data_IF_353027103148
#
_entry.id   IF_353027103148
#
_cell.length_a   1.000
_cell.length_b   1.000
_cell.length_c   1.000
_cell.angle_alpha   90.00
_cell.angle_beta   90.00
_cell.angle_gamma   90.00
#
_symmetry.space_group_name_H-M   'P 1'
#
loop_
_entity.id
_entity.type
_entity.pdbx_description
1 polymer ?
#
# COMPACT_ATOMS: atom_id res chain seq x y z
N UNK A 1 -2.84 0.67 -24.19
CA UNK A 1 -3.46 0.51 -23.23
C UNK A 1 -2.51 0.06 -22.06
N UNK A 2 -2.99 0.11 -20.79
CA UNK A 2 -1.90 0.23 -19.41
C UNK A 2 -2.50 -1.23 -18.96
N UNK A 3 -3.12 -2.03 -19.26
CA UNK A 3 -3.68 -3.33 -18.52
C UNK A 3 -2.10 -4.33 -18.23
N UNK A 4 -1.28 -4.77 -18.59
CA UNK A 4 -0.03 -5.65 -18.22
C UNK A 4 0.55 -4.49 -17.34
N UNK A 5 1.00 -3.47 -17.72
CA UNK A 5 1.93 -2.68 -16.56
C UNK A 5 1.37 -2.29 -15.17
N UNK A 6 -0.23 -2.24 -14.78
CA UNK A 6 -1.24 -1.87 -14.33
C UNK A 6 -0.81 -2.85 -13.36
N UNK A 7 -1.17 -4.33 -13.87
CA UNK A 7 -1.38 -5.46 -12.92
C UNK A 7 -0.14 -5.73 -12.17
N UNK A 8 1.12 -5.71 -13.26
CA UNK A 8 2.42 -5.63 -12.63
C UNK A 8 3.09 -4.63 -11.87
N UNK A 9 2.67 -3.44 -11.79
CA UNK A 9 2.68 -2.39 -10.93
C UNK A 9 1.88 -2.96 -9.46
N UNK A 10 0.60 -3.06 -9.80
CA UNK A 10 0.02 -3.57 -8.45
C UNK A 10 0.59 -4.73 -7.59
N UNK A 11 0.86 -5.71 -8.31
CA UNK A 11 1.53 -6.61 -7.68
C UNK A 11 2.49 -6.47 -7.10
N UNK A 12 3.68 -6.22 -7.50
CA UNK A 12 5.34 -5.12 -7.16
C UNK A 12 4.59 -4.30 -6.23
N UNK A 13 3.98 -3.23 -5.78
CA UNK A 13 3.97 -2.78 -4.97
C UNK A 13 3.35 -3.27 -3.55
N UNK A 14 2.65 -4.22 -4.13
CA UNK A 14 2.19 -4.68 -2.54
C UNK A 14 3.04 -5.47 -1.79
N UNK A 15 3.88 -6.46 -2.30
CA UNK A 15 5.02 -7.27 -1.76
C UNK A 15 6.09 -6.46 -0.89
N UNK A 16 5.94 -5.21 -1.10
CA UNK A 16 6.48 -4.75 -0.27
C UNK A 16 5.97 -4.25 1.66
N UNK A 17 4.71 -4.72 1.55
CA UNK A 17 3.99 -4.67 2.87
C UNK A 17 4.62 -5.17 3.59
N UNK A 18 4.25 -7.05 3.20
CA UNK A 18 4.57 -7.67 3.98
C UNK A 18 5.56 -9.44 3.12
N UNK A 19 6.87 -8.94 3.17
CA UNK A 19 7.82 -9.74 2.42
C UNK A 19 8.23 -11.18 3.26
N UNK A 20 7.98 -11.12 4.74
CA UNK A 20 8.17 -12.53 5.06
C UNK A 20 7.11 -13.57 4.91
N UNK A 21 5.84 -13.12 4.15
CA UNK A 21 5.00 -14.18 3.91
C UNK A 21 5.59 -15.44 2.84
N UNK A 22 4.86 -16.08 2.00
CA UNK A 22 5.07 -16.96 0.92
C UNK A 22 3.51 -15.94 -0.07
N UNK A 23 4.77 -15.71 -0.72
CA UNK A 23 3.59 -14.34 -1.81
C UNK A 23 3.96 -15.13 -3.55
N UNK A 24 2.80 -15.31 -3.95
CA UNK A 24 2.62 -15.75 -5.49
C UNK A 24 1.34 -14.79 -5.77
N UNK A 25 1.39 -14.33 -7.04
CA UNK A 25 0.67 -13.39 -7.87
C UNK A 25 0.41 -13.48 -9.03
N UNK A 26 -0.94 -14.00 -10.13
CA UNK A 26 -1.47 -14.38 -11.00
C UNK A 26 -1.91 -12.58 -11.45
N UNK A 27 -1.73 -12.81 -12.54
CA UNK A 27 -2.66 -11.66 -13.54
C UNK A 27 -3.18 -11.68 -14.68
N UNK A 28 -4.46 -11.78 -14.94
CA UNK A 28 -4.94 -11.44 -16.56
C UNK A 28 -5.62 -10.30 -16.86
N UNK A 29 -5.17 -9.72 -17.88
CA UNK A 29 -5.66 -9.04 -18.43
C UNK A 29 -6.82 -9.23 -19.63
N UNK A 30 -8.29 -8.13 -19.31
CA UNK A 30 -8.98 -8.95 -20.27
C UNK A 30 -9.52 -7.74 -21.01
N UNK A 31 -9.88 -7.76 -22.56
CA UNK A 31 -10.06 -6.91 -23.48
C UNK A 31 -11.62 -7.03 -23.34
N UNK A 32 -12.19 -5.90 -23.28
CA UNK A 32 -13.70 -5.77 -23.50
C UNK A 32 -14.32 -4.68 -24.34
N UNK A 33 -15.65 -4.76 -24.81
CA UNK A 33 -15.97 -3.96 -25.47
C UNK A 33 -16.52 -2.44 -24.79
N UNK A 34 -15.71 -1.98 -23.62
CA UNK A 34 -16.26 -1.36 -22.71
C UNK A 34 -15.13 -0.01 -23.10
N UNK A 35 -14.82 1.39 -22.72
CA UNK A 35 -13.97 2.54 -23.17
C UNK A 35 -13.08 1.81 -22.02
N UNK A 36 -11.99 2.08 -23.37
CA UNK A 36 -10.52 1.62 -22.61
C UNK A 36 -9.90 2.28 -21.58
N UNK A 37 -10.00 1.21 -20.22
CA UNK A 37 -9.63 1.91 -19.13
C UNK A 37 -8.15 2.47 -19.42
N UNK A 38 -7.45 3.16 -18.50
CA UNK A 38 -6.04 4.14 -18.30
C UNK A 38 -5.46 3.90 -17.03
N UNK A 39 -4.42 4.71 -16.66
CA UNK A 39 -3.83 4.91 -15.27
C UNK A 39 -4.71 5.82 -14.71
N UNK A 40 -4.74 5.34 -13.29
CA UNK A 40 -5.47 6.26 -11.91
C UNK A 40 -4.71 6.52 -10.84
N UNK A 41 -5.09 7.18 -10.05
CA UNK A 41 -3.87 7.81 -8.89
C UNK A 41 -3.55 5.83 -8.27
N UNK A 42 -2.32 5.98 -8.34
CA UNK A 42 -1.91 5.01 -7.17
C UNK A 42 -1.74 3.37 -8.37
N UNK A 43 -2.18 3.48 -9.40
CA UNK A 43 -1.89 2.79 -10.60
C UNK A 43 -1.75 1.20 -10.48
N UNK A 44 -2.75 0.84 -10.04
CA UNK A 44 -3.03 -0.74 -10.00
C UNK A 44 -3.06 -0.97 -8.38
N UNK A 45 -1.97 -0.37 -7.13
CA UNK A 45 -1.75 -0.72 -6.19
C UNK A 45 -3.10 -0.60 -5.42
N UNK A 46 -3.95 0.35 -5.18
CA UNK A 46 -5.43 0.48 -4.73
C UNK A 46 -6.19 -0.79 -4.30
N UNK A 47 -6.41 -1.08 -5.92
CA UNK A 47 -6.89 -2.54 -5.90
C UNK A 47 -6.44 -3.53 -5.63
N UNK A 48 -5.15 -4.03 -5.69
CA UNK A 48 -4.11 -5.03 -5.00
C UNK A 48 -4.10 -5.20 -3.52
N UNK A 49 -3.62 -3.72 -2.84
CA UNK A 49 -4.37 -3.65 -1.31
C UNK A 49 -5.20 -3.94 -0.93
N UNK A 50 -6.47 -3.49 -1.54
CA UNK A 50 -7.41 -3.78 -0.65
C UNK A 50 -7.78 -5.21 -1.09
N UNK A 51 -7.55 -6.27 -1.80
CA UNK A 51 -7.77 -7.56 -2.19
C UNK A 51 -6.69 -8.15 -0.83
N UNK A 52 -5.83 -7.64 -0.77
CA UNK A 52 -4.77 -8.19 0.05
C UNK A 52 -4.93 -8.31 1.47
N UNK A 53 -5.60 -6.94 1.82
CA UNK A 53 -5.62 -6.47 3.24
C UNK A 53 -6.77 -6.76 3.67
N UNK A 54 -8.11 -6.65 2.80
CA UNK A 54 -9.62 -7.99 3.03
C UNK A 54 -9.26 -8.96 3.72
N UNK A 55 -8.20 -9.86 2.84
CA UNK A 55 -7.64 -10.75 2.85
C UNK A 55 -6.99 -11.16 4.23
N UNK A 56 -6.00 -10.51 4.89
CA UNK A 56 -5.57 -10.35 6.54
C UNK A 56 -6.34 -10.08 7.17
N UNK A 57 -7.43 -9.36 6.75
CA UNK A 57 -8.58 -8.86 8.11
C UNK A 57 -9.28 -9.94 7.97
N UNK A 58 -9.59 -11.06 7.81
CA UNK A 58 -10.59 -12.07 7.23
C UNK A 58 -9.62 -13.12 7.90
N UNK A 59 -8.17 -13.65 8.01
CA UNK A 59 -7.57 -14.20 8.40
C UNK A 59 -6.94 -14.06 9.51
N UNK A 60 -7.14 -12.44 10.04
CA UNK A 60 -6.69 -12.23 11.68
C UNK A 60 -7.89 -12.78 12.28
N UNK A 61 -9.34 -12.78 11.39
CA UNK A 61 -10.63 -12.84 12.55
C UNK A 61 -10.21 -14.28 12.80
N UNK A 62 -10.42 -15.47 11.77
CA UNK A 62 -10.16 -16.61 11.68
C UNK A 62 -9.42 -17.04 12.71
N UNK A 63 -8.09 -16.74 12.87
CA UNK A 63 -7.47 -17.30 13.51
C UNK A 63 -7.50 -16.52 15.31
N UNK A 64 -8.32 -15.34 15.62
CA UNK A 64 -8.33 -14.67 16.49
C UNK A 64 -6.95 -13.93 16.84
N UNK A 65 -6.19 -13.92 15.74
CA UNK A 65 -5.18 -12.79 15.80
C UNK A 65 -5.65 -11.34 15.72
N UNK A 66 -5.28 -10.12 16.64
CA UNK A 66 -5.66 -8.57 16.33
C UNK A 66 -5.12 -8.44 15.01
N UNK A 67 -5.76 -7.40 14.60
CA UNK A 67 -5.71 -7.01 13.29
C UNK A 67 -4.31 -6.30 12.93
N UNK A 68 -3.95 -5.36 13.87
CA UNK A 68 -2.45 -4.58 13.68
C UNK A 68 -1.59 -5.65 13.73
N UNK A 69 -1.59 -6.50 15.21
CA UNK A 69 -0.80 -7.41 15.63
C UNK A 69 0.13 -8.55 13.96
N UNK A 70 -1.54 -8.89 13.73
CA UNK A 70 -1.11 -9.47 12.32
C UNK A 70 0.09 -8.92 11.14
N UNK A 71 -0.75 -7.43 11.14
CA UNK A 71 0.40 -6.65 10.37
C UNK A 71 1.69 -6.51 10.59
N UNK A 72 1.61 -6.38 12.23
CA UNK A 72 3.32 -6.23 12.60
C UNK A 72 4.25 -7.34 12.22
N UNK A 73 3.40 -8.35 12.66
CA UNK A 73 4.20 -9.59 12.58
C UNK A 73 4.98 -9.82 11.12
N UNK A 74 4.09 -9.61 10.07
CA UNK A 74 4.17 -10.06 8.95
C UNK A 74 4.97 -8.76 7.87
N UNK A 75 4.36 -6.91 8.26
CA UNK A 75 5.45 -5.99 7.95
C UNK A 75 6.85 -6.00 7.39
N UNK A 76 7.21 -5.03 6.25
CA UNK A 76 8.61 -5.16 5.96
C UNK A 76 9.48 -4.65 7.23
N UNK A 77 10.64 -5.22 7.75
CA UNK A 77 11.76 -4.59 8.31
C UNK A 77 12.94 -4.43 7.17
N UNK A 78 13.62 -3.29 7.92
CA UNK A 78 15.17 -3.43 6.73
C UNK A 78 15.90 -4.55 6.66
N UNK A 79 16.54 -4.41 5.85
CA UNK A 79 17.28 -6.20 5.45
C UNK A 79 16.45 -6.70 4.90
N UNK A 80 14.96 -6.95 4.75
CA UNK A 80 14.21 -7.95 3.77
C UNK A 80 14.86 -7.46 2.41
N UNK A 81 14.19 -8.82 1.63
CA UNK A 81 13.61 -8.57 -0.11
C UNK A 81 12.40 -8.52 -0.43
N UNK A 82 12.06 -7.51 -1.30
CA UNK A 82 10.84 -8.05 -2.25
C UNK A 82 10.84 -9.07 -2.51
N UNK A 83 10.06 -10.16 -2.44
CA UNK A 83 9.84 -12.04 -2.99
C UNK A 83 9.62 -11.59 -4.34
N UNK A 84 8.95 -10.71 -5.24
CA UNK A 84 8.77 -10.69 -6.41
C UNK A 84 9.97 -10.45 -7.48
N UNK A 85 11.03 -9.48 -6.84
CA UNK A 85 11.81 -8.31 -7.53
C UNK A 85 13.35 -8.67 -7.16
N UNK A 86 13.57 -9.73 -5.50
CA UNK A 86 14.78 -9.82 -4.76
C UNK A 86 15.22 -8.26 -4.75
N UNK A 87 15.14 -6.95 -4.47
CA UNK A 87 15.09 -5.79 -4.38
C UNK A 87 15.31 -5.93 -3.00
N UNK A 88 16.25 -5.28 -2.07
CA UNK A 88 16.30 -4.82 -0.83
C UNK A 88 16.02 -3.59 -0.24
N UNK A 89 14.88 -3.98 0.80
CA UNK A 89 14.73 -2.82 1.59
C UNK A 89 15.83 -2.12 2.52
N UNK A 90 16.46 -1.00 2.05
CA UNK A 90 16.58 -0.49 2.67
C UNK A 90 16.47 0.23 3.75
N UNK A 91 15.28 0.51 4.17
CA UNK A 91 14.34 1.38 5.43
C UNK A 91 12.99 0.59 5.01
N UNK A 92 12.71 0.42 6.57
CA UNK A 92 10.77 0.16 6.79
C UNK A 92 10.59 0.73 8.38
N UNK A 93 9.64 1.85 7.65
CA UNK A 93 8.93 2.86 8.78
C UNK A 93 7.52 2.34 9.14
N UNK A 94 7.08 1.28 8.49
CA UNK A 94 5.64 0.67 8.50
C UNK A 94 5.39 0.12 10.00
N UNK A 95 6.31 -0.85 10.01
CA UNK A 95 5.97 -1.37 11.75
C UNK A 95 6.20 -0.01 12.77
N UNK A 96 6.90 0.80 12.92
CA UNK A 96 6.62 2.36 13.75
C UNK A 96 5.66 3.23 13.59
N UNK A 97 4.84 2.96 11.82
CA UNK A 97 3.92 4.04 11.97
C UNK A 97 2.62 3.18 12.32
N UNK A 98 2.12 2.03 12.31
CA UNK A 98 1.48 0.85 12.79
C UNK A 98 1.66 0.75 14.26
N UNK A 99 2.46 1.49 14.87
CA UNK A 99 2.47 0.80 16.31
C UNK A 99 2.27 2.65 17.19
N UNK A 100 2.29 3.44 16.41
CA UNK A 100 2.69 4.79 16.49
C UNK A 100 0.62 4.82 16.18
N UNK A 101 0.56 4.87 14.87
CA UNK A 101 -1.16 4.85 14.82
C UNK A 101 -2.14 4.28 15.93
N UNK A 102 -1.38 3.06 16.32
CA UNK A 102 -2.14 1.82 17.52
C UNK A 102 -2.24 2.97 18.47
N UNK A 103 -1.33 3.65 18.72
CA UNK A 103 -1.33 4.56 20.10
C UNK A 103 -2.21 5.74 19.97
N UNK A 104 -1.84 6.20 18.98
CA UNK A 104 -2.72 7.68 19.01
C UNK A 104 -3.98 7.74 18.54
N UNK A 105 -4.51 6.86 18.29
CA UNK A 105 -6.16 6.27 17.74
C UNK A 105 -6.96 5.10 18.73
N UNK A 106 -5.91 5.33 19.93
CA UNK A 106 -6.29 4.15 21.15
C UNK A 106 -6.83 2.93 20.45
N UNK A 107 -6.10 2.00 20.22
CA UNK A 107 -7.24 1.34 18.96
C UNK A 107 -7.75 0.31 20.50
N UNK A 108 -6.85 -0.28 21.58
CA UNK A 108 -7.44 -1.03 22.30
C UNK A 108 -8.57 -0.70 22.51
N UNK A 109 -9.30 0.51 23.07
CA UNK A 109 -10.05 0.93 23.53
C UNK A 109 -11.20 0.84 22.53
N UNK A 110 -10.98 1.77 21.80
CA UNK A 110 -12.07 1.44 20.67
C UNK A 110 -12.17 0.22 20.43
N UNK A 111 -11.31 -0.57 19.99
CA UNK A 111 -12.11 -2.19 19.51
C UNK A 111 -12.64 -2.36 20.19
N UNK A 112 -12.46 -2.40 21.89
CA UNK A 112 -13.53 -2.89 22.61
C UNK A 112 -14.46 -2.39 22.58
N UNK A 113 -14.73 -1.23 22.49
CA UNK A 113 -16.41 -0.37 22.34
C UNK A 113 -17.15 -0.79 21.47
N UNK A 114 -16.41 -1.43 20.57
CA UNK A 114 -16.85 -2.18 19.58
C UNK A 114 -16.91 -3.32 19.20
N UNK A 115 -16.98 -4.23 20.52
CA UNK A 115 -17.16 -5.52 20.75
C UNK A 115 -18.65 -5.60 21.44
N UNK A 116 -19.53 -7.07 21.32
CA UNK A 116 -20.47 -7.23 22.27
C UNK A 116 -21.86 -6.31 22.17
N UNK A 117 -21.67 -5.14 21.03
CA UNK A 117 -22.74 -4.14 20.79
C UNK A 117 -24.09 -4.88 20.48
N UNK A 118 -25.17 -4.09 20.84
CA UNK A 118 -26.42 -4.18 21.10
C UNK A 118 -27.32 -3.36 19.78
N UNK A 119 -28.31 -3.89 19.35
CA UNK A 119 -29.35 -3.37 18.47
C UNK A 119 -28.98 -3.04 16.86
N UNK A 120 -29.53 -3.16 16.06
CA UNK A 120 -29.08 -2.18 14.67
C UNK A 120 -28.25 -1.35 14.04
N UNK A 121 -27.69 -0.83 14.58
CA UNK A 121 -26.68 0.20 14.70
C UNK A 121 -25.55 -0.46 15.11
N UNK A 122 -24.49 -0.52 14.57
CA UNK A 122 -22.81 -0.95 14.46
C UNK A 122 -22.08 0.30 14.47
N UNK A 123 -21.15 -0.13 15.40
CA UNK A 123 -19.66 0.78 15.02
C UNK A 123 -18.83 -0.20 14.44
N UNK A 124 -17.63 -0.02 13.89
CA UNK A 124 -16.31 -0.80 13.58
C UNK A 124 -15.22 0.38 13.52
N UNK A 125 -14.01 -0.44 13.80
CA UNK A 125 -12.70 -0.04 13.40
C UNK A 125 -12.15 -1.06 12.63
N UNK A 126 -11.21 0.03 11.78
CA UNK A 126 -10.00 -1.39 10.70
C UNK A 126 -8.64 -0.49 10.65
N UNK A 127 -7.80 -1.15 10.01
CA UNK A 127 -6.85 -0.93 10.04
C UNK A 127 -6.26 -1.53 8.47
N UNK A 128 -5.53 -0.53 7.51
CA UNK A 128 -5.11 -1.24 6.41
C UNK A 128 -3.52 -0.47 6.46
N UNK A 129 -2.96 -0.98 6.11
CA UNK A 129 -1.55 -0.98 5.35
C UNK A 129 -1.30 -0.35 3.83
N UNK A 130 -0.53 0.49 3.28
CA UNK A 130 -0.44 0.69 2.11
C UNK A 130 0.82 1.14 1.44
N UNK A 131 1.49 0.93 0.42
CA UNK A 131 2.85 0.56 0.25
C UNK A 131 2.74 1.18 -1.72
N UNK A 132 3.82 1.73 -1.49
CA UNK A 132 3.82 2.74 -3.07
C UNK A 132 5.06 2.64 -3.33
N UNK A 133 5.76 2.62 -4.47
CA UNK A 133 7.20 2.49 -5.09
C UNK A 133 7.20 4.25 -5.61
N UNK A 134 7.65 5.13 -5.39
CA UNK A 134 8.25 6.07 -6.07
C UNK A 134 9.39 5.58 -7.13
N UNK A 135 9.22 6.28 -8.36
CA UNK A 135 9.75 6.10 -9.66
C UNK A 135 9.44 5.01 -10.14
N UNK A 136 9.90 4.98 -11.70
CA UNK A 136 9.44 4.12 -12.57
C UNK A 136 10.67 3.26 -13.21
N UNK A 137 11.69 3.43 -12.12
CA UNK A 137 12.90 2.85 -12.99
C UNK A 137 12.76 1.06 -12.82
N UNK A 138 12.86 0.39 -13.68
CA UNK A 138 13.95 0.74 -14.82
C UNK A 138 13.37 0.67 -15.89
N UNK A 139 11.82 0.69 -16.00
CA UNK A 139 10.92 1.17 -17.17
C UNK A 139 10.91 2.49 -17.89
N UNK A 140 11.27 3.68 -17.01
CA UNK A 140 11.66 4.85 -17.25
C UNK A 140 12.26 5.79 -16.47
N UNK A 141 13.01 6.63 -17.25
CA UNK A 141 13.79 7.46 -16.77
C UNK A 141 13.36 8.48 -16.09
N UNK A 142 13.21 9.49 -14.94
CA UNK A 142 12.41 10.44 -14.21
C UNK A 142 13.57 11.63 -14.36
N UNK A 143 13.52 11.96 -15.74
CA UNK A 143 14.16 13.44 -16.06
C UNK A 143 13.00 14.36 -15.75
N UNK A 144 13.73 15.72 -15.11
CA UNK A 144 13.43 16.93 -14.56
C UNK A 144 14.15 17.85 -14.95
N UNK A 145 13.22 19.05 -15.50
CA UNK A 145 14.04 20.39 -15.90
C UNK A 145 13.40 21.60 -15.18
N UNK A 146 14.05 22.54 -14.64
CA UNK A 146 13.74 24.23 -14.89
C UNK A 146 14.55 24.97 -15.56
N UNK A 147 13.73 26.29 -15.43
CA UNK A 147 14.49 27.49 -16.13
C UNK A 147 13.95 28.44 -14.74
N UNK A 148 15.20 29.30 -15.09
CA UNK A 148 15.31 30.72 -14.19
C UNK A 148 15.47 31.61 -14.55
N UNK A 149 14.52 32.52 -14.23
CA UNK A 149 15.21 34.22 -15.25
C UNK A 149 15.18 35.09 -14.08
N UNK A 150 16.51 36.10 -13.96
CA UNK A 150 16.59 36.72 -13.00
C UNK A 150 16.45 37.91 -13.63
N UNK A 151 15.21 38.76 -13.49
CA UNK A 151 14.41 40.24 -13.78
C UNK A 151 15.67 41.03 -13.13
N UNK A 152 15.75 42.29 -13.89
CA UNK A 152 16.23 43.45 -13.55
C UNK A 152 16.61 44.32 -12.51
N UNK A 153 15.16 43.99 -12.01
CA UNK A 153 14.52 44.36 -10.20
C UNK A 153 14.68 43.83 -9.43
N UNK A 154 15.86 42.34 -9.65
CA UNK A 154 16.11 41.35 -9.06
C UNK A 154 15.17 39.81 -8.56
N UNK A 155 13.62 40.39 -8.97
CA UNK A 155 12.93 39.12 -8.82
C UNK A 155 13.16 37.98 -9.86
N UNK A 156 12.18 36.86 -9.58
CA UNK A 156 12.90 35.79 -10.01
C UNK A 156 11.80 34.99 -10.83
N UNK A 157 11.83 34.56 -12.10
CA UNK A 157 10.59 33.85 -12.62
C UNK A 157 10.96 32.43 -12.66
N UNK A 158 10.55 31.76 -12.38
CA UNK A 158 10.44 30.25 -12.27
C UNK A 158 9.55 29.38 -13.23
#
# INVERSE_FOLDING_TARGET
SHGHSIASAGGNKVAYLYPRCAYAYSSKTCYTNLPSAGAMRGYGAPQVVFAVESMLDDAATALGIDPVEIRLRNAAREGDANPLSGKRIYSAGLPECLEKGRKIFEWEKRRAECQNQQGNLRRGVGVACFSYTSNTWPVGVEIAGARLLMNQDGTINV
#
